data_IF_624785103573
#
_entry.id   IF_624785103573
#
_cell.length_a   1.000
_cell.length_b   1.000
_cell.length_c   1.000
_cell.angle_alpha   90.00
_cell.angle_beta   90.00
_cell.angle_gamma   90.00
#
_symmetry.space_group_name_H-M   'P 1'
#
loop_
_entity.id
_entity.type
_entity.pdbx_description
1 polymer ?
#
# COMPACT_ATOMS: atom_id res chain seq x y z
N UNK A 1 0.01 15.69 16.06
CA UNK A 1 0.35 14.01 15.65
C UNK A 1 -0.93 13.23 15.34
N UNK A 2 -1.44 13.61 13.92
CA UNK A 2 -3.00 13.19 13.74
C UNK A 2 -2.87 11.36 13.77
N UNK A 3 -3.76 11.08 14.55
CA UNK A 3 -3.77 9.19 14.72
C UNK A 3 -3.50 8.60 14.22
N UNK A 4 -2.71 7.39 14.09
CA UNK A 4 -2.29 6.82 13.17
C UNK A 4 -4.24 5.89 12.18
N UNK A 5 -4.59 5.98 13.55
CA UNK A 5 -6.14 4.95 13.52
C UNK A 5 -7.02 6.03 12.59
N UNK A 6 -6.84 7.31 12.79
CA UNK A 6 -7.68 8.34 11.65
C UNK A 6 -7.66 8.36 10.43
N UNK A 7 -5.86 8.48 10.14
CA UNK A 7 -5.70 8.18 9.25
C UNK A 7 -5.79 6.98 8.10
N UNK A 8 -5.88 5.59 8.89
CA UNK A 8 -6.49 4.42 8.62
C UNK A 8 -7.64 4.68 8.21
N UNK A 9 -8.86 5.12 9.03
CA UNK A 9 -10.26 5.46 9.24
C UNK A 9 -10.49 6.29 7.97
N UNK A 10 -9.62 7.03 7.48
CA UNK A 10 -10.31 7.55 6.21
C UNK A 10 -10.33 7.25 4.99
N UNK A 11 -8.94 6.19 5.02
CA UNK A 11 -8.54 5.49 3.60
C UNK A 11 -9.65 4.74 3.62
N UNK A 12 -10.01 3.94 4.81
CA UNK A 12 -10.85 2.87 4.55
C UNK A 12 -12.61 3.90 4.18
N UNK A 13 -12.64 4.78 5.14
CA UNK A 13 -13.91 5.47 4.34
C UNK A 13 -13.95 5.63 2.69
N UNK A 14 -12.75 6.36 2.60
CA UNK A 14 -12.37 6.76 0.65
C UNK A 14 -12.99 5.35 -0.19
N UNK A 15 -12.30 4.38 0.41
CA UNK A 15 -12.50 3.26 -0.27
C UNK A 15 -13.61 2.55 -0.42
N UNK A 16 -14.15 2.10 0.62
CA UNK A 16 -15.90 2.13 0.75
C UNK A 16 -16.65 2.80 0.23
N UNK A 17 -16.51 4.23 0.48
CA UNK A 17 -17.84 4.89 -0.56
C UNK A 17 -17.43 5.07 -1.87
N UNK A 18 -16.14 5.21 -2.48
CA UNK A 18 -15.83 4.59 -3.97
C UNK A 18 -16.40 3.23 -4.40
N UNK A 19 -16.23 2.34 -3.53
CA UNK A 19 -16.76 0.90 -3.93
C UNK A 19 -18.54 0.86 -4.00
N UNK A 20 -19.00 2.31 -3.27
CA UNK A 20 -20.49 2.45 -3.37
C UNK A 20 -21.05 3.19 -3.81
N UNK A 21 -19.97 3.22 -5.71
CA UNK A 21 -20.50 4.30 -6.87
C UNK A 21 -20.73 5.62 -6.08
N UNK A 22 -20.38 6.56 -4.82
CA UNK A 22 -20.52 7.54 -4.45
C UNK A 22 -19.19 8.22 -4.54
N UNK A 23 -19.26 9.90 -4.25
CA UNK A 23 -18.22 10.81 -4.59
C UNK A 23 -17.52 10.73 -3.44
N UNK A 24 -16.22 10.03 -3.21
CA UNK A 24 -15.17 10.14 -2.03
C UNK A 24 -14.60 11.71 -2.18
N UNK A 25 -14.14 11.89 -0.93
CA UNK A 25 -12.96 12.92 -0.58
C UNK A 25 -11.95 13.59 -2.00
N UNK A 26 -11.50 12.31 -2.55
CA UNK A 26 -10.72 12.28 -3.23
C UNK A 26 -10.33 10.95 -4.05
N UNK A 27 -10.20 10.69 -5.29
CA UNK A 27 -9.97 9.66 -5.99
C UNK A 27 -8.91 8.47 -5.04
N UNK A 28 -9.61 7.52 -4.51
CA UNK A 28 -8.37 6.42 -4.13
C UNK A 28 -7.31 5.79 -4.98
N UNK A 29 -6.42 5.52 -4.72
CA UNK A 29 -5.59 5.19 -5.03
C UNK A 29 -4.79 3.86 -4.20
N UNK A 30 -5.30 2.96 -5.05
CA UNK A 30 -4.72 1.00 -4.64
C UNK A 30 -3.94 0.52 -5.94
N UNK A 31 -2.75 0.29 -5.86
CA UNK A 31 -1.67 -0.01 -7.07
C UNK A 31 -1.39 -1.43 -6.70
N UNK A 32 -1.16 -2.25 -7.61
CA UNK A 32 -0.62 -4.11 -7.22
C UNK A 32 0.72 -3.87 -7.59
N UNK A 33 2.01 -3.74 -6.93
CA UNK A 33 3.51 -3.72 -7.79
C UNK A 33 4.41 -4.88 -7.18
N UNK A 34 5.13 -5.20 -8.43
CA UNK A 34 6.06 -6.27 -7.94
C UNK A 34 7.38 -5.82 -7.38
N UNK A 35 8.21 -5.54 -8.39
CA UNK A 35 9.81 -5.58 -7.84
C UNK A 35 10.28 -3.88 -8.10
N UNK A 36 9.28 -3.24 -8.71
CA UNK A 36 9.57 -1.49 -8.73
C UNK A 36 10.08 -1.48 -6.97
N UNK A 37 9.22 -1.42 -6.02
CA UNK A 37 9.43 -0.54 -4.81
C UNK A 37 10.67 -1.37 -4.29
N UNK A 38 11.48 -2.22 -5.02
CA UNK A 38 13.02 -2.75 -4.63
C UNK A 38 14.07 -2.01 -5.11
N UNK A 39 13.63 -1.62 -6.31
CA UNK A 39 14.65 -0.41 -6.92
C UNK A 39 14.56 1.00 -6.56
N UNK A 40 12.99 0.96 -5.63
CA UNK A 40 12.95 2.68 -5.22
C UNK A 40 13.53 2.68 -3.72
N UNK A 41 13.56 1.73 -2.92
CA UNK A 41 14.10 1.28 -2.02
C UNK A 41 15.72 1.27 -1.47
N UNK A 42 16.22 1.29 -2.48
CA UNK A 42 17.63 0.67 -3.01
C UNK A 42 18.33 -0.86 -2.90
N UNK A 43 17.46 -1.61 -2.43
CA UNK A 43 17.71 -3.19 -2.36
C UNK A 43 17.33 -4.08 -3.95
N UNK A 44 18.85 -5.23 -3.06
CA UNK A 44 18.47 -6.10 -4.35
C UNK A 44 17.13 -6.97 -4.76
N UNK A 45 16.96 -6.99 -6.01
CA UNK A 45 15.94 -8.03 -6.89
C UNK A 45 16.17 -9.20 -6.00
N UNK A 46 17.09 -9.81 -5.32
CA UNK A 46 17.23 -11.05 -4.77
C UNK A 46 16.84 -10.88 -3.48
N UNK A 47 17.26 -9.74 -2.61
CA UNK A 47 16.90 -10.04 -1.88
C UNK A 47 15.37 -10.31 -0.95
N UNK A 48 14.81 -8.94 -2.25
CA UNK A 48 13.07 -9.29 -2.30
C UNK A 48 12.48 -10.54 -3.21
N UNK A 49 13.32 -11.34 -3.67
CA UNK A 49 12.88 -12.33 -4.15
C UNK A 49 13.05 -13.81 -3.16
N UNK A 50 14.11 -13.75 -2.42
CA UNK A 50 14.13 -14.96 -1.34
C UNK A 50 13.67 -14.46 0.47
N UNK A 51 13.42 -13.04 0.53
CA UNK A 51 12.98 -12.65 1.61
C UNK A 51 11.46 -11.81 1.07
N UNK A 52 10.18 -12.68 1.50
CA UNK A 52 8.93 -12.45 1.84
C UNK A 52 8.81 -11.11 2.56
N UNK A 53 9.52 -11.39 4.09
CA UNK A 53 9.27 -9.77 4.89
C UNK A 53 9.63 -9.00 4.13
N UNK A 54 11.08 -8.82 3.81
CA UNK A 54 11.85 -7.97 3.11
C UNK A 54 10.99 -7.71 1.81
N UNK A 55 10.11 -7.93 1.08
CA UNK A 55 8.91 -7.56 -0.33
C UNK A 55 7.83 -7.15 0.83
N UNK A 56 7.74 -7.41 1.39
CA UNK A 56 6.09 -6.51 2.24
C UNK A 56 6.97 -5.72 2.98
N UNK A 57 8.00 -5.60 3.60
CA UNK A 57 8.51 -3.81 4.32
C UNK A 57 8.63 -3.10 3.12
N UNK A 58 9.31 -3.40 2.18
CA UNK A 58 9.89 -2.30 1.00
C UNK A 58 8.88 -1.67 0.11
N UNK A 59 7.60 -2.70 -0.11
CA UNK A 59 6.25 -2.48 -0.69
C UNK A 59 5.63 -1.62 0.91
N UNK A 60 5.25 -1.91 1.34
CA UNK A 60 4.19 -0.95 2.43
C UNK A 60 5.27 0.00 2.33
N UNK A 61 6.51 0.62 2.41
CA UNK A 61 6.71 1.73 2.55
C UNK A 61 7.35 2.79 1.42
N UNK A 62 6.77 1.64 0.00
CA UNK A 62 6.84 2.44 -0.99
C UNK A 62 5.30 3.42 -1.05
N UNK A 63 4.18 2.57 -0.52
CA UNK A 63 2.70 2.74 -0.35
C UNK A 63 2.96 3.77 0.40
N UNK A 64 3.39 3.70 1.63
CA UNK A 64 3.41 5.01 2.24
C UNK A 64 4.11 6.00 1.90
N UNK A 65 5.33 6.31 1.64
CA UNK A 65 5.85 7.23 0.72
C UNK A 65 4.74 8.17 -0.53
N UNK A 66 4.34 7.12 -1.34
CA UNK A 66 3.39 8.03 -2.28
C UNK A 66 1.99 7.91 -1.83
N UNK A 67 1.73 8.14 -0.45
CA UNK A 67 0.36 8.05 0.10
C UNK A 67 -1.10 6.94 -0.35
N UNK A 68 -0.71 6.18 -0.85
CA UNK A 68 -1.71 5.09 -1.05
C UNK A 68 -2.53 4.95 -0.17
N UNK A 69 -3.96 4.63 -0.66
CA UNK A 69 -5.12 3.89 0.08
C UNK A 69 -5.09 2.56 0.41
N UNK A 70 -4.45 2.07 -0.90
CA UNK A 70 -4.16 0.46 -0.62
C UNK A 70 -2.96 -0.02 -1.29
N UNK A 71 -2.21 -1.24 -0.91
CA UNK A 71 -1.27 -1.92 -2.04
C UNK A 71 -1.78 -3.60 -2.12
N UNK A 72 -1.72 -3.97 -2.98
CA UNK A 72 -1.64 -5.24 -2.88
C UNK A 72 -0.12 -6.09 -3.45
N UNK A 73 0.46 -6.97 -2.70
CA UNK A 73 1.66 -7.55 -2.74
C UNK A 73 1.30 -8.55 -3.48
N UNK A 74 1.46 -8.73 -4.99
CA UNK A 74 0.98 -10.03 -5.63
C UNK A 74 2.21 -11.40 -5.39
N UNK A 75 3.08 -11.35 -4.52
CA UNK A 75 3.89 -12.52 -4.03
C UNK A 75 3.33 -13.04 -2.42
N UNK A 76 2.88 -12.26 -2.21
CA UNK A 76 1.84 -12.38 -0.53
C UNK A 76 0.66 -12.52 -0.74
N UNK A 77 -0.21 -13.94 -0.81
CA UNK A 77 -1.68 -13.67 -1.01
C UNK A 77 -2.51 -12.93 0.08
N UNK A 78 -1.66 -11.70 0.82
CA UNK A 78 -2.67 -11.23 1.92
C UNK A 78 -2.65 -9.31 1.33
N UNK A 79 -3.41 -9.12 1.34
CA UNK A 79 -3.71 -7.56 0.64
C UNK A 79 -3.54 -7.03 2.29
N UNK A 80 -2.92 -5.61 2.02
CA UNK A 80 -2.79 -4.69 3.57
C UNK A 80 -3.12 -3.20 3.15
N UNK A 81 -4.29 -3.42 3.73
CA UNK A 81 -4.73 -2.21 4.32
C UNK A 81 -3.58 -1.43 4.58
N UNK A 82 -3.09 -0.01 3.96
CA UNK A 82 -2.04 0.82 4.91
C UNK A 82 -2.90 1.96 5.74
N UNK A 83 -2.27 1.95 6.81
CA UNK A 83 -2.28 3.22 7.93
C UNK A 83 -1.56 4.82 7.28
#
# INVERSE_FOLDING_TARGET
>A
MDNAEELIKAKIERLETATEVKEPDRIPIGIATTYFPAKYAGVSYEDVWYDNNKYTEVGIKFARDFNWDAVSLHRSFESVPLG
#
